data_IF_489185176619
#
_entry.id   IF_489185176619
#
_cell.length_a   1.000
_cell.length_b   1.000
_cell.length_c   1.000
_cell.angle_alpha   90.00
_cell.angle_beta   90.00
_cell.angle_gamma   90.00
#
_symmetry.space_group_name_H-M   'P 1'
#
loop_
_entity.id
_entity.type
_entity.pdbx_description
1 polymer ?
#
# COMPACT_ATOMS: atom_id res chain seq x y z
N UNK A 1 -13.16 21.18 -1.02
CA UNK A 1 -13.41 19.57 -1.10
C UNK A 1 -11.84 19.33 -0.43
N UNK A 2 -12.26 18.23 0.87
CA UNK A 2 -11.60 18.25 1.64
C UNK A 2 -10.81 16.71 1.21
N UNK A 3 -9.12 16.28 1.04
CA UNK A 3 -9.11 15.06 0.74
C UNK A 3 -8.00 14.73 1.60
N UNK A 4 -7.62 13.67 2.00
CA UNK A 4 -6.83 13.12 2.48
C UNK A 4 -6.09 12.45 1.71
N UNK A 5 -4.75 11.73 2.16
CA UNK A 5 -3.56 11.33 1.24
C UNK A 5 -4.53 9.95 1.04
N UNK A 6 -3.90 9.13 -0.09
CA UNK A 6 -4.47 8.07 -0.61
C UNK A 6 -5.89 7.98 -1.29
N UNK A 7 -6.37 8.98 -0.78
CA UNK A 7 -7.84 8.87 -0.86
C UNK A 7 -8.49 10.27 -2.32
N UNK A 8 -7.01 10.12 -3.19
CA UNK A 8 -7.30 11.80 -3.84
C UNK A 8 -8.59 10.81 -5.16
N UNK A 9 -9.82 12.07 -5.31
CA UNK A 9 -10.21 11.04 -5.99
C UNK A 9 -9.61 11.68 -7.74
N UNK A 10 -9.76 10.39 -8.77
CA UNK A 10 -9.67 10.59 -9.98
C UNK A 10 -9.33 12.25 -10.95
N UNK A 11 -10.78 12.84 -10.63
CA UNK A 11 -10.00 14.13 -11.16
C UNK A 11 -9.03 14.87 -10.60
N UNK A 12 -8.57 15.08 -9.06
CA UNK A 12 -7.68 15.33 -8.85
C UNK A 12 -6.40 14.79 -9.39
N UNK A 13 -5.90 13.54 -9.38
CA UNK A 13 -5.41 13.07 -10.15
C UNK A 13 -4.49 13.46 -11.72
N UNK A 14 -6.09 13.73 -12.44
CA UNK A 14 -5.55 14.23 -14.03
C UNK A 14 -5.54 15.37 -13.71
N UNK A 15 -5.24 16.23 -12.58
CA UNK A 15 -4.15 17.45 -13.17
C UNK A 15 -3.43 17.70 -13.20
N UNK A 16 -2.50 16.06 -13.26
CA UNK A 16 -1.31 16.36 -13.14
C UNK A 16 -0.47 15.93 -14.65
N UNK A 17 -1.77 15.96 -15.35
CA UNK A 17 -1.33 15.57 -17.08
C UNK A 17 -0.65 14.14 -17.27
N UNK A 18 -1.08 13.57 -16.40
CA UNK A 18 -0.66 12.09 -16.48
C UNK A 18 0.51 11.70 -15.75
N UNK A 19 1.40 12.63 -15.19
CA UNK A 19 2.19 12.76 -14.53
C UNK A 19 1.81 11.83 -12.53
N UNK A 20 3.11 11.04 -12.54
CA UNK A 20 2.43 10.71 -11.01
C UNK A 20 2.33 11.71 -10.17
N UNK A 21 1.43 11.70 -8.97
CA UNK A 21 1.41 12.27 -7.64
C UNK A 21 2.49 11.84 -6.66
N UNK A 22 3.19 12.62 -6.57
CA UNK A 22 4.90 11.77 -5.86
C UNK A 22 4.37 12.49 -4.21
N UNK A 23 4.94 12.22 -3.59
CA UNK A 23 4.37 12.14 -1.64
C UNK A 23 6.08 11.66 -1.79
N UNK A 24 6.41 12.73 -0.43
CA UNK A 24 7.94 12.42 0.01
C UNK A 24 7.79 12.02 1.53
N UNK A 25 8.32 11.75 1.99
CA UNK A 25 8.54 11.44 3.48
C UNK A 25 8.57 12.42 4.20
N UNK A 26 7.93 13.40 5.17
CA UNK A 26 8.53 14.35 5.99
C UNK A 26 8.96 15.86 5.09
N UNK A 27 9.23 16.49 5.80
CA UNK A 27 9.60 17.78 5.02
C UNK A 27 8.79 18.59 4.84
N UNK A 28 8.74 20.00 4.88
CA UNK A 28 7.93 20.89 4.32
C UNK A 28 8.53 21.69 2.58
N UNK A 29 7.63 22.10 1.88
CA UNK A 29 8.10 22.71 0.67
C UNK A 29 8.07 24.11 1.19
N UNK A 30 7.48 24.70 2.11
CA UNK A 30 7.97 26.27 2.92
C UNK A 30 9.35 26.73 2.74
N UNK A 31 9.06 28.05 2.69
CA UNK A 31 10.88 28.38 2.60
C UNK A 31 11.55 28.47 3.70
N UNK A 32 12.90 27.69 3.88
CA UNK A 32 13.60 28.01 5.19
C UNK A 32 13.09 26.59 6.05
N UNK A 33 12.29 25.59 5.53
CA UNK A 33 12.11 24.49 6.85
C UNK A 33 12.31 23.34 5.42
N UNK A 34 12.87 23.47 4.36
CA UNK A 34 13.16 22.25 3.71
C UNK A 34 14.30 20.98 4.92
N UNK A 35 13.43 20.11 4.74
CA UNK A 35 14.23 19.07 5.29
C UNK A 35 15.18 18.63 4.13
N UNK A 36 16.65 18.53 4.52
CA UNK A 36 17.82 18.09 3.44
C UNK A 36 17.27 16.67 3.46
N UNK A 37 17.27 16.35 2.24
CA UNK A 37 17.53 15.31 1.38
C UNK A 37 17.70 14.51 1.60
N UNK A 38 17.26 12.92 1.81
CA UNK A 38 18.13 12.01 2.61
C UNK A 38 18.79 11.33 1.21
N UNK A 39 20.48 10.99 1.56
CA UNK A 39 21.37 10.48 0.59
C UNK A 39 20.82 9.04 -0.37
N UNK A 40 19.92 8.13 0.37
CA UNK A 40 19.66 7.44 -0.15
C UNK A 40 18.06 7.04 0.33
N UNK A 41 17.10 7.10 -1.08
CA UNK A 41 15.81 7.07 -1.21
C UNK A 41 14.88 5.84 -1.77
N UNK A 42 14.07 5.98 -1.42
CA UNK A 42 12.80 4.60 -2.09
C UNK A 42 11.89 4.99 -2.72
N UNK A 43 10.95 4.81 -3.31
CA UNK A 43 9.56 4.89 -3.77
C UNK A 43 9.18 3.88 -4.51
N UNK A 44 7.65 3.48 -3.78
CA UNK A 44 7.10 2.73 -4.10
C UNK A 44 5.89 3.48 -5.08
N UNK A 45 6.47 3.18 -6.35
CA UNK A 45 5.22 3.38 -7.42
C UNK A 45 3.85 2.48 -7.90
N UNK A 46 2.69 2.82 -7.66
CA UNK A 46 1.31 2.62 -7.59
C UNK A 46 0.74 2.78 -8.31
N UNK A 47 -0.25 1.99 -9.11
CA UNK A 47 -1.79 2.85 -10.24
C UNK A 47 -2.92 2.36 -10.03
N UNK A 48 -3.97 3.04 -9.56
CA UNK A 48 -5.09 3.21 -9.51
C UNK A 48 -5.43 1.96 -10.95
N UNK A 49 -6.87 2.11 -10.69
CA UNK A 49 -7.45 0.94 -11.51
C UNK A 49 -7.86 1.89 -12.91
N UNK A 50 -7.74 3.53 -12.45
CA UNK A 50 -7.97 4.18 -13.70
C UNK A 50 -6.54 4.37 -14.51
N UNK A 51 -5.01 3.73 -14.02
CA UNK A 51 -4.12 3.74 -14.77
C UNK A 51 -3.59 5.44 -13.82
N UNK A 52 -4.56 6.24 -13.02
CA UNK A 52 -3.39 7.28 -12.25
C UNK A 52 -2.31 6.69 -11.33
N UNK A 53 -1.22 7.21 -11.35
CA UNK A 53 -0.08 6.80 -10.37
C UNK A 53 0.22 7.55 -9.45
N UNK A 54 0.63 6.67 -8.13
CA UNK A 54 1.35 7.50 -6.77
C UNK A 54 2.58 7.17 -6.54
N UNK A 55 3.75 7.99 -6.61
CA UNK A 55 5.19 7.43 -6.03
C UNK A 55 5.12 8.44 -4.51
N UNK A 56 5.16 7.26 -3.73
CA UNK A 56 5.13 7.30 -2.32
C UNK A 56 6.68 7.19 -1.60
N UNK A 57 7.36 7.69 -1.34
CA UNK A 57 8.66 7.84 0.04
C UNK A 57 8.38 6.78 0.94
N UNK A 58 9.33 5.92 0.71
CA UNK A 58 9.28 5.10 1.80
C UNK A 58 10.74 4.72 2.44
N UNK A 59 10.40 3.91 3.52
CA UNK A 59 12.21 3.73 4.49
C UNK A 59 12.53 2.81 3.23
N UNK A 60 14.06 2.88 3.09
CA UNK A 60 15.28 2.28 2.79
C UNK A 60 15.16 0.85 3.22
N UNK A 61 14.38 -0.20 3.20
CA UNK A 61 14.91 -1.31 3.38
C UNK A 61 14.25 -2.57 2.26
N UNK A 62 14.82 -3.94 2.15
CA UNK A 62 14.27 -4.36 1.39
C UNK A 62 13.15 -5.14 1.48
N UNK A 63 12.85 -4.75 2.94
CA UNK A 63 11.08 -5.67 3.07
C UNK A 63 10.31 -4.75 2.39
N UNK A 64 10.72 -3.57 2.18
CA UNK A 64 9.33 -2.85 1.28
C UNK A 64 8.61 -3.01 0.24
N UNK A 65 9.62 -3.56 -0.68
CA UNK A 65 9.54 -4.18 -1.79
C UNK A 65 8.41 -4.64 -2.14
N UNK A 66 7.68 -4.65 -3.18
CA UNK A 66 6.66 -4.95 -3.12
C UNK A 66 6.42 -5.91 -4.70
N UNK A 67 6.01 -6.79 -5.03
CA UNK A 67 5.98 -7.64 -6.48
C UNK A 67 4.90 -7.14 -7.12
N UNK A 68 4.15 -6.70 -6.57
CA UNK A 68 2.36 -6.08 -7.31
C UNK A 68 2.99 -4.62 -8.20
N UNK A 69 4.15 -3.89 -7.77
CA UNK A 69 4.27 -2.65 -8.21
C UNK A 69 5.95 -2.09 -8.44
N UNK A 70 6.12 -1.03 -8.97
CA UNK A 70 7.35 -0.86 -9.65
C UNK A 70 7.89 0.23 -8.47
N UNK A 71 9.20 0.34 -8.26
CA UNK A 71 9.90 0.15 -7.29
C UNK A 71 11.17 1.91 -7.79
N UNK A 72 11.40 2.89 -7.07
CA UNK A 72 12.86 4.04 -7.66
C UNK A 72 13.38 4.21 -6.07
N UNK A 73 15.12 3.55 -6.71
CA UNK A 73 15.48 3.64 -5.85
C UNK A 73 16.58 4.97 -6.33
N UNK A 74 16.91 6.08 -5.59
CA UNK A 74 18.13 6.45 -5.46
C UNK A 74 19.23 6.95 -4.52
N UNK A 75 19.51 6.38 -5.39
CA UNK A 75 21.58 6.51 -4.40
C UNK A 75 22.66 7.88 -4.50
N UNK A 76 23.32 8.40 -4.39
CA UNK A 76 24.27 9.29 -4.45
C UNK A 76 25.17 8.59 -5.85
N UNK A 77 25.15 7.72 -6.14
CA UNK A 77 26.28 7.22 -7.08
C UNK A 77 25.16 6.55 -8.43
N UNK A 78 23.86 6.06 -8.43
CA UNK A 78 22.89 5.69 -9.08
C UNK A 78 21.81 5.50 -8.88
N UNK A 79 21.12 5.36 -10.13
CA UNK A 79 19.05 5.42 -9.37
C UNK A 79 18.91 4.09 -10.18
N UNK A 80 17.89 3.32 -9.80
CA UNK A 80 17.09 2.04 -10.12
C UNK A 80 15.80 2.23 -10.02
N UNK A 81 15.02 1.66 -11.62
CA UNK A 81 13.68 1.53 -11.53
C UNK A 81 13.77 -0.13 -11.95
N UNK A 82 13.40 -0.64 -9.89
CA UNK A 82 12.87 -1.75 -9.81
C UNK A 82 11.41 -2.19 -10.48
N UNK A 83 11.47 -3.18 -11.18
CA UNK A 83 9.98 -3.50 -11.79
C UNK A 83 9.39 -4.61 -11.20
N UNK A 84 8.36 -5.23 -10.03
CA UNK A 84 8.13 -5.81 -9.59
C UNK A 84 7.15 -6.65 -10.58
N UNK A 85 6.92 -8.66 -10.90
CA UNK A 85 6.40 -8.63 -11.48
C UNK A 85 4.66 -8.62 -11.77
N UNK A 86 4.22 -8.09 -11.11
CA UNK A 86 2.41 -7.93 -11.05
C UNK A 86 3.17 -6.71 -11.89
N UNK A 87 3.71 -5.60 -11.39
CA UNK A 87 3.93 -4.15 -11.93
C UNK A 87 3.20 -3.97 -13.60
N UNK A 88 2.44 -3.27 -13.77
CA UNK A 88 1.99 -2.64 -14.77
C UNK A 88 2.30 -1.47 -15.74
N UNK A 89 2.32 -1.32 -16.65
CA UNK A 89 2.86 -0.44 -17.87
C UNK A 89 2.67 1.22 -16.72
N UNK A 90 1.43 1.70 -16.54
CA UNK A 90 1.28 2.86 -15.48
C UNK A 90 2.19 3.01 -14.77
N UNK A 91 2.62 1.69 -14.04
CA UNK A 91 3.54 2.23 -13.15
C UNK A 91 4.78 1.90 -13.37
N UNK A 92 5.27 1.39 -14.25
CA UNK A 92 6.66 1.66 -15.03
C UNK A 92 6.66 3.31 -15.70
N UNK A 93 5.77 3.81 -16.41
CA UNK A 93 5.84 5.36 -16.70
C UNK A 93 5.93 6.13 -15.68
N UNK A 94 4.83 6.06 -14.27
CA UNK A 94 5.03 6.80 -13.48
C UNK A 94 6.66 6.88 -12.20
N UNK A 95 7.06 6.05 -12.72
CA UNK A 95 8.53 5.87 -12.27
C UNK A 95 9.35 5.99 -13.10
N UNK A 96 9.47 5.88 -14.12
CA UNK A 96 10.42 7.20 -15.08
C UNK A 96 9.87 8.68 -15.13
N UNK A 97 8.90 9.03 -14.83
CA UNK A 97 8.57 9.91 -14.79
C UNK A 97 9.06 10.54 -13.26
N UNK A 98 9.04 9.81 -12.31
CA UNK A 98 9.58 10.16 -10.69
C UNK A 98 11.29 10.36 -10.80
N UNK A 99 11.78 9.43 -11.98
CA UNK A 99 13.40 9.58 -12.36
C UNK A 99 13.76 11.13 -13.05
N UNK A 100 13.04 11.41 -13.38
CA UNK A 100 13.11 12.78 -14.38
C UNK A 100 12.43 13.37 -13.62
N UNK A 101 11.48 13.51 -12.70
CA UNK A 101 11.65 15.17 -11.67
C UNK A 101 12.60 14.83 -10.43
N UNK A 102 12.87 13.35 -10.46
CA UNK A 102 14.63 13.89 -9.21
C UNK A 102 16.12 13.51 -10.15
N UNK A 103 15.82 14.37 -11.57
CA UNK A 103 16.98 14.73 -12.15
C UNK A 103 18.28 13.74 -12.25
N UNK A 104 17.47 12.62 -12.34
CA UNK A 104 18.63 11.29 -12.51
C UNK A 104 18.06 10.59 -13.68
N UNK A 105 19.14 9.34 -13.99
CA UNK A 105 18.83 8.57 -15.18
C UNK A 105 18.83 7.24 -14.27
N UNK A 106 17.85 6.27 -14.24
CA UNK A 106 17.93 5.01 -13.42
C UNK A 106 18.00 4.07 -14.54
N UNK A 107 19.01 2.73 -13.99
CA UNK A 107 18.97 1.73 -14.76
C UNK A 107 18.17 0.65 -14.13
N UNK A 108 17.02 0.23 -15.45
CA UNK A 108 15.34 -0.70 -15.64
C UNK A 108 15.98 -1.95 -15.05
N UNK A 109 15.55 -2.59 -13.90
CA UNK A 109 15.66 -4.11 -13.33
C UNK A 109 14.50 -4.64 -13.07
N UNK A 110 14.40 -5.85 -13.17
CA UNK A 110 13.23 -7.18 -13.26
C UNK A 110 13.40 -7.24 -12.02
N UNK A 111 12.31 -7.70 -11.43
CA UNK A 111 12.67 -8.35 -9.88
C UNK A 111 13.18 -9.81 -10.51
N UNK A 112 13.86 -9.98 -9.20
CA UNK A 112 14.64 -11.80 -9.23
C UNK A 112 15.64 -11.33 -10.64
N UNK A 113 16.82 -10.19 -10.83
CA UNK A 113 17.56 -10.07 -11.82
C UNK A 113 18.47 -8.68 -11.56
N UNK A 114 18.19 -8.62 -10.06
CA UNK A 114 18.61 -7.62 -9.01
C UNK A 114 20.20 -7.60 -9.05
N UNK A 115 20.78 -7.06 -9.16
CA UNK A 115 22.26 -6.58 -9.24
C UNK A 115 23.04 -6.11 -7.46
N UNK A 116 23.82 -6.74 -7.33
CA UNK A 116 24.36 -6.70 -5.39
C UNK A 116 24.36 -5.59 -5.19
N UNK A 117 24.77 -4.14 -5.95
CA UNK A 117 25.10 -3.05 -5.64
C UNK A 117 23.27 -2.53 -5.15
N UNK A 118 21.96 -2.83 -6.22
CA UNK A 118 20.77 -2.80 -5.70
C UNK A 118 20.72 -3.24 -4.06
N UNK A 119 20.81 -4.14 -3.90
CA UNK A 119 20.87 -5.03 -2.43
C UNK A 119 21.65 -4.42 -1.42
N UNK A 120 22.77 -3.89 -1.61
CA UNK A 120 23.71 -2.96 -0.71
C UNK A 120 23.00 -1.75 -0.32
N UNK A 121 22.16 -1.06 -1.44
CA UNK A 121 21.95 0.01 -1.27
C UNK A 121 20.68 -0.16 -0.51
N UNK A 122 19.60 -1.20 -0.35
CA UNK A 122 18.34 -1.76 0.27
C UNK A 122 19.35 -2.05 1.86
N UNK A 123 20.45 -2.03 2.59
CA UNK A 123 20.48 -2.76 3.29
C UNK A 123 21.03 -4.15 3.75
N UNK A 124 20.92 -5.27 2.54
CA UNK A 124 21.30 -6.12 2.34
C UNK A 124 19.97 -6.91 1.29
N UNK A 125 20.10 -7.80 0.83
CA UNK A 125 19.35 -8.65 0.26
C UNK A 125 17.96 -9.34 1.18
N UNK A 126 16.86 -9.50 1.56
CA UNK A 126 16.19 -9.69 2.72
C UNK A 126 14.59 -10.06 2.07
N UNK A 127 14.16 -11.30 2.82
CA UNK A 127 12.58 -11.04 2.26
C UNK A 127 11.80 -10.05 1.83
N UNK A 128 10.68 -9.82 1.25
CA UNK A 128 9.61 -8.38 1.06
C UNK A 128 8.46 -9.21 0.81
N UNK A 129 7.58 -8.11 0.22
CA UNK A 129 5.93 -8.35 0.05
C UNK A 129 5.82 -8.69 -1.42
N UNK A 130 5.40 -10.27 -1.21
CA UNK A 130 5.43 -11.17 -2.52
C UNK A 130 4.94 -12.30 -2.07
N UNK A 131 3.38 -12.38 -3.02
CA UNK A 131 2.71 -13.94 -3.32
C UNK A 131 2.64 -13.90 -4.55
N UNK A 132 1.81 -15.45 -4.91
CA UNK A 132 1.24 -15.66 -6.47
C UNK A 132 0.51 -14.24 -6.69
N UNK A 133 -0.59 -14.04 -6.10
CA UNK A 133 -1.45 -13.09 -6.46
C UNK A 133 -0.95 -11.58 -6.45
N UNK A 134 0.19 -11.34 -5.68
CA UNK A 134 0.68 -9.76 -6.08
C UNK A 134 1.55 -10.45 -7.18
N UNK A 135 1.65 -11.44 -7.85
CA UNK A 135 2.63 -10.81 -9.12
C UNK A 135 1.82 -11.24 -9.63
N UNK A 136 0.47 -11.62 -10.24
CA UNK A 136 -0.50 -11.68 -11.09
C UNK A 136 -1.15 -10.07 -11.49
N UNK A 137 -1.16 -9.94 -12.67
CA UNK A 137 -2.03 -8.31 -13.06
C UNK A 137 -3.39 -8.65 -13.03
N UNK A 138 -3.58 -8.04 -11.58
CA UNK A 138 -4.95 -8.27 -10.77
C UNK A 138 -6.30 -7.38 -11.34
N UNK A 139 -5.96 -7.58 -13.27
CA UNK A 139 -6.95 -6.48 -14.11
C UNK A 139 -9.03 -6.96 -13.78
N UNK A 140 -8.85 -8.48 -13.57
CA UNK A 140 -10.30 -8.58 -13.28
C UNK A 140 -10.84 -8.25 -12.12
N UNK A 141 -10.05 -8.71 -11.26
CA UNK A 141 -10.50 -8.69 -9.66
C UNK A 141 -9.57 -7.75 -8.40
N UNK A 142 -9.42 -6.82 -8.53
CA UNK A 142 -8.67 -5.84 -7.87
C UNK A 142 -9.34 -5.93 -6.35
N UNK A 143 -8.18 -5.59 -5.28
CA UNK A 143 -8.36 -6.49 -4.05
C UNK A 143 -9.30 -4.55 -3.32
N UNK A 144 -10.02 -5.36 -2.51
CA UNK A 144 -11.16 -4.58 -2.21
C UNK A 144 -11.69 -4.62 -0.50
N UNK A 145 -11.02 -3.82 0.03
CA UNK A 145 -11.10 -3.52 1.35
C UNK A 145 -12.76 -3.30 2.37
N UNK A 146 -13.24 -4.39 2.98
CA UNK A 146 -14.60 -3.82 3.79
C UNK A 146 -14.21 -3.56 5.42
N UNK A 147 -15.29 -2.48 6.04
CA UNK A 147 -15.21 -2.47 7.76
C UNK A 147 -16.54 -3.28 7.85
N UNK A 148 -16.25 -4.13 8.64
CA UNK A 148 -16.91 -4.24 9.92
C UNK A 148 -17.09 -3.98 11.12
N UNK A 149 -18.63 -3.53 11.23
CA UNK A 149 -18.75 -2.52 12.62
C UNK A 149 -19.95 -3.08 13.39
N UNK A 150 -19.99 -2.96 14.23
CA UNK A 150 -21.34 -2.92 15.08
C UNK A 150 -22.15 -1.66 15.99
N UNK A 151 -20.76 -0.78 16.07
CA UNK A 151 -20.77 0.59 16.68
C UNK A 151 -22.30 1.44 16.63
N UNK A 152 -23.37 1.20 15.81
CA UNK A 152 -24.51 1.80 15.69
C UNK A 152 -25.50 0.42 16.19
N UNK A 153 -25.30 0.00 16.93
CA UNK A 153 -26.14 -1.60 17.57
C UNK A 153 -26.54 -2.53 16.60
N UNK A 154 -26.16 -2.48 15.23
CA UNK A 154 -26.09 -3.40 14.16
C UNK A 154 -25.00 -3.26 13.46
N UNK A 155 -24.86 -4.70 12.92
CA UNK A 155 -23.89 -5.10 12.38
C UNK A 155 -23.87 -4.71 11.26
N UNK A 156 -23.00 -3.70 10.66
CA UNK A 156 -22.58 -3.23 9.17
C UNK A 156 -21.22 -3.44 8.18
N UNK A 157 -21.29 -3.87 6.86
CA UNK A 157 -19.86 -3.90 5.89
C UNK A 157 -20.05 -2.95 5.09
N UNK A 158 -18.78 -2.07 5.34
CA UNK A 158 -18.91 -1.23 4.34
C UNK A 158 -17.49 -1.12 3.80
N UNK A 159 -17.71 -0.89 2.15
CA UNK A 159 -16.49 -0.79 0.95
C UNK A 159 -15.77 0.32 1.58
N UNK A 160 -14.33 0.22 1.99
CA UNK A 160 -13.40 1.48 1.87
C UNK A 160 -13.00 2.17 0.61
N UNK A 161 -13.29 3.03 0.19
CA UNK A 161 -12.87 3.17 -1.01
C UNK A 161 -11.65 4.05 -1.31
N UNK A 162 -11.25 4.25 -2.69
CA UNK A 162 -10.14 4.62 -2.95
C UNK A 162 -8.35 3.66 -3.29
N UNK A 163 -7.43 4.27 -2.75
CA UNK A 163 -6.23 3.13 -2.88
C UNK A 163 -6.17 2.48 -1.54
N UNK A 164 -5.71 1.53 -0.99
CA UNK A 164 -5.99 0.78 0.10
C UNK A 164 -4.32 1.09 0.94
N UNK A 165 -4.75 1.88 2.04
CA UNK A 165 -3.55 2.68 3.05
C UNK A 165 -3.59 1.96 4.12
N UNK A 166 -2.68 1.93 5.09
CA UNK A 166 -2.78 1.47 6.64
C UNK A 166 -3.85 1.97 7.24
N UNK A 167 -4.27 3.76 7.18
CA UNK A 167 -5.00 4.45 8.09
C UNK A 167 -5.97 3.93 7.86
N UNK A 168 -6.49 3.01 6.77
CA UNK A 168 -7.85 2.63 6.78
C UNK A 168 -8.42 1.34 7.16
N UNK A 169 -7.19 0.72 8.08
CA UNK A 169 -7.38 -0.11 9.32
C UNK A 169 -7.71 0.11 10.70
N UNK A 170 -8.89 0.49 11.03
CA UNK A 170 -9.60 1.11 11.92
C UNK A 170 -9.03 -0.38 13.25
N UNK A 171 -8.35 0.32 14.37
CA UNK A 171 -8.04 -0.69 15.36
C UNK A 171 -9.01 -1.09 16.50
N UNK A 172 -9.95 -0.49 15.92
CA UNK A 172 -11.89 -0.76 16.73
C UNK A 172 -12.21 -1.31 16.14
N UNK A 173 -12.31 -1.41 14.95
CA UNK A 173 -12.81 -2.67 14.09
C UNK A 173 -12.38 -3.77 13.65
N UNK A 174 -12.87 -4.82 12.91
CA UNK A 174 -12.95 -5.86 11.78
C UNK A 174 -12.54 -5.50 10.66
N UNK A 175 -11.70 -5.64 9.60
CA UNK A 175 -11.49 -5.28 8.31
C UNK A 175 -11.62 -6.85 7.71
N UNK A 176 -12.24 -6.64 6.17
CA UNK A 176 -11.99 -7.93 5.32
C UNK A 176 -11.21 -7.11 4.21
N UNK A 177 -10.26 -7.97 3.96
CA UNK A 177 -9.70 -7.56 2.67
C UNK A 177 -9.76 -9.18 1.78
N UNK A 178 -10.56 -9.00 0.55
CA UNK A 178 -10.69 -9.66 -0.49
C UNK A 178 -9.46 -9.18 -1.48
N UNK A 179 -8.83 -10.33 -1.91
CA UNK A 179 -7.63 -10.19 -2.93
C UNK A 179 -8.38 -11.36 -3.78
N UNK A 180 -9.74 -12.08 -4.40
CA UNK A 180 -10.21 -13.17 -4.74
C UNK A 180 -9.89 -14.23 -4.42
N UNK A 181 -8.74 -14.61 -4.62
CA UNK A 181 -8.08 -16.15 -4.31
C UNK A 181 -7.94 -16.86 -2.73
N UNK A 182 -8.35 -15.39 -1.90
CA UNK A 182 -8.16 -15.38 -0.35
C UNK A 182 -8.94 -14.32 0.00
N UNK A 183 -9.55 -14.21 1.53
CA UNK A 183 -10.35 -13.44 2.40
C UNK A 183 -9.38 -13.20 3.30
N UNK A 184 -8.95 -12.16 3.91
CA UNK A 184 -8.29 -11.74 5.28
C UNK A 184 -9.02 -11.39 6.08
N UNK A 185 -9.04 -11.44 7.15
CA UNK A 185 -10.27 -10.99 8.30
C UNK A 185 -8.52 -10.31 9.06
N UNK A 186 -8.80 -8.91 9.23
CA UNK A 186 -8.05 -8.03 9.91
C UNK A 186 -8.48 -7.89 11.20
N UNK A 187 -7.98 -7.85 12.01
CA UNK A 187 -8.73 -7.66 13.79
C UNK A 187 -7.99 -6.74 14.36
N UNK A 188 -8.70 -5.57 14.45
CA UNK A 188 -7.88 -4.49 15.62
C UNK A 188 -8.09 -4.95 16.86
N UNK A 189 -6.98 -4.52 17.43
CA UNK A 189 -6.26 -4.41 19.01
C UNK A 189 -8.03 -4.33 19.88
N UNK A 190 -8.28 -2.93 19.51
CA UNK A 190 -9.52 -2.72 20.27
C UNK A 190 -10.62 -3.27 19.80
N UNK A 191 -10.58 -4.35 18.58
CA UNK A 191 -12.37 -4.64 18.24
C UNK A 191 -13.10 -5.84 19.18
N UNK A 192 -14.44 -5.45 19.49
CA UNK A 192 -14.79 -6.08 20.52
C UNK A 192 -15.34 -7.77 19.66
N UNK A 193 -15.20 -8.85 21.16
CA UNK A 193 -15.54 -9.83 20.89
C UNK A 193 -16.82 -10.47 19.92
N UNK A 194 -17.81 -9.42 19.87
CA UNK A 194 -18.99 -9.76 19.13
C UNK A 194 -18.47 -9.85 17.51
N UNK A 195 -17.93 -8.33 17.06
CA UNK A 195 -17.05 -7.96 16.14
C UNK A 195 -16.79 -9.25 15.24
N UNK A 196 -15.78 -9.80 16.11
CA UNK A 196 -14.86 -10.96 15.90
C UNK A 196 -15.33 -12.27 15.01
N UNK A 197 -16.45 -12.64 16.07
CA UNK A 197 -16.91 -13.36 15.98
C UNK A 197 -18.11 -13.53 14.28
N UNK A 198 -18.97 -11.99 14.33
CA UNK A 198 -19.54 -12.11 13.23
C UNK A 198 -18.85 -11.72 11.63
N UNK A 199 -17.85 -11.32 12.08
CA UNK A 199 -17.01 -10.83 10.95
C UNK A 199 -16.72 -12.02 10.19
N UNK A 200 -15.95 -13.31 11.12
CA UNK A 200 -15.36 -14.37 10.19
C UNK A 200 -16.85 -15.19 9.68
N UNK A 201 -17.86 -15.21 10.23
CA UNK A 201 -19.26 -15.57 9.71
C UNK A 201 -19.67 -14.84 8.65
N UNK A 202 -19.24 -13.25 8.57
CA UNK A 202 -19.95 -12.81 7.75
C UNK A 202 -18.60 -12.91 5.99
N UNK A 203 -17.27 -12.82 6.90
CA UNK A 203 -16.59 -13.30 5.20
C UNK A 203 -17.09 -14.90 4.33
N UNK A 204 -17.47 -16.00 5.45
CA UNK A 204 -18.12 -16.95 4.85
C UNK A 204 -19.56 -16.45 4.25
N UNK A 205 -20.08 -16.15 4.52
CA UNK A 205 -21.15 -15.67 4.03
C UNK A 205 -21.13 -14.59 2.53
N UNK A 206 -20.00 -13.92 3.03
CA UNK A 206 -19.62 -12.87 1.47
C UNK A 206 -19.38 -13.70 0.59
N UNK A 207 -18.69 -15.15 0.65
CA UNK A 207 -17.77 -15.79 -0.25
C UNK A 207 -18.98 -16.73 -0.96
N UNK A 208 -20.01 -16.71 -0.34
CA UNK A 208 -21.21 -17.54 -0.94
C UNK A 208 -22.22 -16.99 -1.53
N UNK A 209 -22.04 -15.68 -1.08
CA UNK A 209 -22.90 -14.80 -1.60
C UNK A 209 -22.60 -13.69 -3.23
N UNK A 210 -21.46 -14.46 -3.20
CA UNK A 210 -20.52 -13.80 -4.54
C UNK A 210 -21.19 -13.41 -5.58
N UNK A 211 -21.87 -12.91 -6.33
CA UNK A 211 -22.65 -12.90 -7.62
C UNK A 211 -21.75 -14.02 -8.80
N UNK A 212 -20.00 -13.82 -8.74
CA UNK A 212 -19.66 -14.29 -9.80
C UNK A 212 -18.77 -15.70 -9.80
N UNK A 213 -19.65 -16.23 -8.52
CA UNK A 213 -19.54 -17.63 -8.39
C UNK A 213 -18.07 -18.11 -8.22
N UNK A 214 -17.77 -17.13 -7.27
CA UNK A 214 -16.15 -17.95 -7.02
C UNK A 214 -15.90 -19.53 -6.02
N UNK A 215 -14.79 -19.68 -6.15
CA UNK A 215 -15.18 -20.91 -5.02
C UNK A 215 -15.58 -20.80 -3.71
N UNK A 216 -16.26 -21.48 -3.32
CA UNK A 216 -16.62 -21.79 -2.07
C UNK A 216 -15.64 -21.74 -0.68
N UNK A 217 -14.83 -22.90 -1.16
CA UNK A 217 -13.53 -23.28 -0.56
C UNK A 217 -12.54 -22.05 -0.77
N UNK A 218 -12.43 -20.75 -0.84
CA UNK A 218 -11.83 -19.64 -1.29
C UNK A 218 -11.69 -19.70 0.54
N UNK A 219 -10.24 -19.73 1.18
CA UNK A 219 -9.25 -19.42 1.84
C UNK A 219 -9.54 -18.53 2.79
N UNK A 220 -9.67 -18.91 4.42
CA UNK A 220 -10.41 -17.30 5.14
C UNK A 220 -8.87 -17.80 6.28
N UNK A 221 -8.28 -16.35 5.83
CA UNK A 221 -7.26 -16.02 6.54
C UNK A 221 -7.19 -14.75 8.19
N UNK A 222 -7.34 -15.28 9.46
CA UNK A 222 -7.56 -14.44 10.09
C UNK A 222 -6.12 -14.10 10.55
N UNK A 223 -6.12 -12.50 10.67
CA UNK A 223 -4.92 -11.55 10.99
C UNK A 223 -4.97 -10.75 12.43
N UNK A 224 -4.06 -10.44 13.08
CA UNK A 224 -4.34 -9.95 14.08
C UNK A 224 -3.40 -8.29 13.78
N UNK A 225 -4.09 -7.78 14.64
CA UNK A 225 -2.85 -5.93 14.12
C UNK A 225 -1.92 -6.24 14.86
N UNK A 226 -0.48 -5.81 14.12
CA UNK A 226 0.68 -5.66 14.29
C UNK A 226 1.72 -7.49 14.25
N UNK A 227 0.40 -8.46 13.46
CA UNK A 227 1.21 -9.22 12.78
C UNK A 227 0.52 -10.04 11.29
N UNK A 228 0.72 -8.72 10.69
CA UNK A 228 0.37 -8.77 9.31
C UNK A 228 1.30 -9.70 8.26
N UNK A 229 1.20 -10.56 7.59
CA UNK A 229 2.00 -10.95 6.56
C UNK A 229 2.40 -10.52 5.73
N UNK A 230 3.30 -10.54 4.48
CA UNK A 230 4.00 -9.89 3.69
C UNK A 230 2.73 -10.10 2.54
N UNK A 231 2.12 -11.22 2.54
CA UNK A 231 1.12 -11.29 1.56
C UNK A 231 -0.08 -10.48 1.85
N UNK A 232 -0.21 -9.70 2.98
CA UNK A 232 -1.19 -8.74 3.46
C UNK A 232 -1.17 -7.63 3.05
N UNK A 233 0.15 -7.25 3.87
CA UNK A 233 0.51 -5.70 4.06
C UNK A 233 1.14 -5.21 2.43
N UNK A 234 1.69 -6.12 1.46
CA UNK A 234 1.53 -5.55 0.42
C UNK A 234 0.58 -5.13 -0.57
N UNK A 235 -0.76 -5.48 0.41
CA UNK A 235 -1.82 -4.74 -0.69
C UNK A 235 -2.16 -3.34 0.06
N UNK A 236 -1.06 -3.05 0.77
CA UNK A 236 -1.11 -1.58 1.31
C UNK A 236 -0.52 -0.81 0.62
N UNK A 237 -0.57 0.60 0.03
CA UNK A 237 0.12 2.04 -0.05
C UNK A 237 1.25 2.19 0.95
N UNK A 238 2.70 2.15 0.80
CA UNK A 238 3.02 2.68 1.65
C UNK A 238 3.46 2.27 3.15
N UNK A 239 2.85 0.90 3.63
CA UNK A 239 3.06 0.46 4.54
C UNK A 239 4.00 0.89 5.89
N UNK A 240 3.74 1.00 6.74
CA UNK A 240 5.02 1.45 8.12
C UNK A 240 4.44 0.62 9.08
N UNK A 241 6.06 -0.34 9.76
CA UNK A 241 5.60 -1.42 10.05
C UNK A 241 5.37 -1.16 12.01
N UNK A 242 6.14 0.33 11.99
CA UNK A 242 5.73 1.01 13.56
C UNK A 242 4.59 2.34 13.68
N UNK A 243 3.77 1.76 12.56
CA UNK A 243 2.51 2.86 12.48
C UNK A 243 1.77 2.87 13.62
N UNK A 244 1.72 1.93 14.48
CA UNK A 244 1.13 1.78 15.66
C UNK A 244 1.94 1.63 17.08
N UNK A 245 3.15 1.88 16.87
CA UNK A 245 4.18 2.44 17.88
C UNK A 245 3.93 3.36 18.90
N UNK A 246 3.59 4.54 17.87
CA UNK A 246 3.37 5.80 18.56
C UNK A 246 1.47 6.10 17.95
N UNK A 247 0.41 6.64 18.68
CA UNK A 247 -0.78 6.59 18.28
C UNK A 247 -0.84 7.80 17.24
N UNK A 248 -1.54 7.00 16.12
CA UNK A 248 -1.44 7.87 14.52
C UNK A 248 -2.58 9.48 15.06
N UNK A 249 -2.99 9.51 15.80
CA UNK A 249 -3.64 10.96 16.26
C UNK A 249 -2.38 11.66 16.73
N UNK A 250 -1.52 11.65 17.77
CA UNK A 250 -0.53 12.27 18.32
C UNK A 250 0.34 12.42 17.34
N UNK A 251 0.67 11.21 16.16
CA UNK A 251 1.90 11.88 15.20
C UNK A 251 1.05 12.90 14.51
N UNK A 252 -0.14 12.61 14.35
CA UNK A 252 -1.02 13.67 13.36
C UNK A 252 -0.95 15.48 13.48
N UNK A 253 -1.25 14.85 15.01
CA UNK A 253 -1.30 16.58 15.80
C UNK A 253 0.21 17.02 15.83
N UNK A 254 1.37 16.14 16.06
CA UNK A 254 3.05 16.57 16.33
C UNK A 254 2.86 17.36 14.97
N UNK A 255 2.67 16.34 13.88
CA UNK A 255 3.00 17.60 12.16
C UNK A 255 2.54 18.70 11.82
N UNK A 256 1.41 18.93 12.64
CA UNK A 256 0.80 20.03 12.60
C UNK A 256 1.28 21.12 13.39
N UNK A 257 2.38 21.03 14.34
CA UNK A 257 2.45 21.71 15.39
C UNK A 257 4.60 22.20 14.51
N UNK A 258 5.07 21.95 13.76
CA UNK A 258 6.38 21.85 13.05
C UNK A 258 6.17 22.96 11.39
#
# INVERSE_FOLDING_TARGET
VRVVQGKEPPHLLSLFGGKPMIVYKGGTSREGGQVQDSNIRLFQVRASSSGCTRAVEVDVAASNLNSNDAFVLKTPSAAFLWVGQGASDPEKRGAQELLNVLGVSGSQIAEGSEPDDFWEALGGKGPYRTSARLKDRLNAHPPRLFACTNKIGRFIIEEVPGELTQDDLATDDVMLLDVWDQVFVWIGNEAQEEEKKEAIASASKYIESDPANRDKRTPIAVIKQGFEPPTFTGWFLGWDNDYWAVDPLEKALAELNM
#
